data_IF_664011205524
#
_entry.id   IF_664011205524
#
_cell.length_a   1.000
_cell.length_b   1.000
_cell.length_c   1.000
_cell.angle_alpha   90.00
_cell.angle_beta   90.00
_cell.angle_gamma   90.00
#
_symmetry.space_group_name_H-M   'P 1'
#
loop_
_entity.id
_entity.type
_entity.pdbx_description
1 polymer ?
#
# COMPACT_ATOMS: atom_id res chain seq x y z
N UNK A 1 17.61 0.26 16.70
CA UNK A 1 18.46 0.50 15.54
C UNK A 1 18.51 1.58 15.03
N UNK A 2 19.43 2.73 14.97
CA UNK A 2 19.51 3.72 14.34
C UNK A 2 18.81 3.58 13.17
N UNK A 3 18.56 4.45 12.31
CA UNK A 3 17.70 4.39 11.05
C UNK A 3 18.39 4.40 10.31
N UNK A 4 19.91 4.48 10.08
CA UNK A 4 20.86 4.28 9.39
C UNK A 4 21.04 2.71 8.76
N UNK A 5 21.11 2.22 9.80
CA UNK A 5 21.23 0.92 10.03
C UNK A 5 20.31 0.28 9.53
N UNK A 6 18.87 0.47 9.44
CA UNK A 6 17.74 -0.02 9.04
C UNK A 6 17.70 0.09 7.06
N UNK A 7 17.86 1.39 7.10
CA UNK A 7 18.15 1.54 5.76
C UNK A 7 18.90 0.98 4.81
N UNK A 8 20.29 0.91 5.64
CA UNK A 8 21.59 -0.07 4.89
C UNK A 8 20.89 -1.14 4.43
N UNK A 9 20.18 -2.26 5.53
CA UNK A 9 19.96 -3.54 5.78
C UNK A 9 18.92 -3.75 4.05
N UNK A 10 18.36 -2.54 3.58
CA UNK A 10 17.71 -2.42 2.28
C UNK A 10 18.31 -2.25 1.16
N UNK A 11 19.12 -1.58 1.28
CA UNK A 11 19.76 -0.68 0.33
C UNK A 11 18.98 -0.30 -0.70
N UNK A 12 17.84 -0.11 -0.43
CA UNK A 12 16.80 1.00 -1.16
C UNK A 12 15.67 0.96 -0.14
N UNK A 13 15.23 2.22 0.16
CA UNK A 13 14.18 2.18 1.04
C UNK A 13 13.37 3.29 0.74
N UNK A 14 11.76 3.38 1.40
CA UNK A 14 11.25 4.47 1.58
C UNK A 14 11.27 4.80 2.75
N UNK A 15 11.03 6.09 3.40
CA UNK A 15 10.94 6.41 4.11
C UNK A 15 9.56 7.81 4.17
N UNK A 16 8.64 7.24 5.50
CA UNK A 16 7.24 7.93 5.80
C UNK A 16 7.23 8.82 6.82
N UNK A 17 6.65 10.03 6.89
CA UNK A 17 5.90 10.65 7.98
C UNK A 17 4.53 10.29 8.32
N UNK A 18 4.75 9.46 9.17
CA UNK A 18 3.38 8.64 10.13
C UNK A 18 2.24 9.46 9.56
N UNK A 19 2.02 11.40 9.39
CA UNK A 19 0.99 11.73 9.38
C UNK A 19 1.20 12.77 8.13
N UNK A 20 0.51 12.55 7.34
CA UNK A 20 0.81 12.90 6.21
C UNK A 20 -0.15 12.51 5.20
N UNK A 21 -0.37 13.40 3.79
CA UNK A 21 -1.38 12.77 2.92
C UNK A 21 -0.89 13.12 1.23
N UNK A 22 -1.63 11.98 0.47
CA UNK A 22 -0.96 12.55 -1.29
C UNK A 22 0.42 12.48 -1.50
N UNK A 23 1.44 11.69 -0.72
CA UNK A 23 2.69 11.60 -0.83
C UNK A 23 3.79 12.43 -0.67
N UNK A 24 3.09 13.59 0.15
CA UNK A 24 4.12 14.39 0.63
C UNK A 24 4.70 14.01 1.65
N UNK A 25 4.63 13.48 2.57
CA UNK A 25 5.43 12.86 3.62
C UNK A 25 6.49 11.15 2.98
N UNK A 26 6.86 11.61 2.17
CA UNK A 26 7.30 10.00 1.92
C UNK A 26 8.86 10.79 0.77
N UNK A 27 10.02 10.53 1.26
CA UNK A 27 11.48 10.20 0.69
C UNK A 27 11.41 8.90 -0.21
N UNK A 28 12.06 8.92 -0.87
CA UNK A 28 13.44 7.94 -1.21
C UNK A 28 14.57 7.43 -1.16
N UNK A 29 15.39 6.52 -0.94
CA UNK A 29 16.72 6.72 -0.60
C UNK A 29 17.21 5.53 -1.06
N UNK A 30 18.22 5.75 -1.89
CA UNK A 30 19.19 4.56 -2.54
C UNK A 30 20.36 4.64 -2.12
N UNK A 31 20.92 3.45 -1.15
CA UNK A 31 21.91 3.08 -0.27
C UNK A 31 21.85 4.75 1.14
N UNK A 32 21.72 5.49 0.75
CA UNK A 32 21.85 6.59 2.45
C UNK A 32 21.30 7.57 2.05
N UNK A 33 21.41 8.09 3.06
CA UNK A 33 20.41 9.52 2.89
C UNK A 33 21.08 10.51 3.18
N UNK A 34 21.01 11.84 2.63
CA UNK A 34 21.36 12.86 2.32
C UNK A 34 21.40 14.15 3.18
N UNK A 35 21.56 14.99 3.33
CA UNK A 35 21.70 15.91 4.82
C UNK A 35 20.36 16.81 4.90
N UNK A 36 19.41 17.29 3.08
CA UNK A 36 18.48 17.37 3.76
C UNK A 36 17.55 16.12 4.41
N UNK A 37 17.41 15.11 3.32
CA UNK A 37 16.51 13.78 3.98
C UNK A 37 16.74 13.58 5.27
N UNK A 38 17.96 13.48 6.04
CA UNK A 38 18.12 13.28 7.41
C UNK A 38 17.75 14.89 8.24
N UNK A 39 17.96 16.20 7.54
CA UNK A 39 17.09 17.38 8.62
C UNK A 39 15.67 16.36 8.67
N UNK A 40 15.07 16.44 7.59
CA UNK A 40 13.88 16.62 6.89
C UNK A 40 12.99 15.27 8.24
N UNK A 41 14.04 13.94 8.22
CA UNK A 41 13.71 12.51 8.97
C UNK A 41 13.84 13.26 10.57
N UNK A 42 14.89 13.76 11.00
CA UNK A 42 14.46 14.36 12.36
C UNK A 42 13.55 15.55 12.80
N UNK A 43 13.46 16.23 11.84
CA UNK A 43 12.47 17.51 12.41
C UNK A 43 10.87 16.39 11.96
N UNK A 44 10.93 15.22 11.37
CA UNK A 44 9.57 14.29 11.61
C UNK A 44 9.65 13.63 12.67
N UNK A 45 10.44 13.25 13.28
CA UNK A 45 10.95 12.42 14.11
C UNK A 45 10.49 13.40 15.66
N UNK A 46 10.72 14.56 15.61
CA UNK A 46 10.67 15.70 16.40
C UNK A 46 9.03 15.99 16.87
N UNK A 47 8.68 16.20 15.60
CA UNK A 47 7.09 16.85 15.52
C UNK A 47 6.22 15.64 15.58
N UNK A 48 6.09 14.65 15.22
CA UNK A 48 5.54 13.53 15.21
C UNK A 48 5.64 12.21 15.98
N UNK A 49 7.17 12.01 16.51
CA UNK A 49 7.40 10.80 17.16
C UNK A 49 7.96 10.01 16.77
N UNK A 50 8.38 9.88 15.29
CA UNK A 50 8.89 8.67 14.80
C UNK A 50 8.45 8.94 13.22
N UNK A 51 8.79 7.78 12.52
CA UNK A 51 8.94 7.84 10.95
C UNK A 51 8.93 6.61 10.64
N UNK A 52 8.22 5.93 9.94
CA UNK A 52 8.47 4.51 9.17
C UNK A 52 9.26 4.38 8.15
N UNK A 53 9.83 2.78 7.96
CA UNK A 53 10.80 3.16 6.95
C UNK A 53 10.80 1.80 6.77
N UNK A 54 10.21 1.63 5.61
CA UNK A 54 10.31 0.21 4.12
C UNK A 54 11.02 -0.08 3.14
N UNK A 55 11.10 -1.02 2.89
CA UNK A 55 12.28 -1.42 1.73
C UNK A 55 11.49 -1.05 0.57
N UNK A 56 12.23 -0.37 -0.38
CA UNK A 56 12.05 -0.05 -1.82
C UNK A 56 11.38 -1.37 -2.91
N UNK A 57 10.10 -1.26 -3.25
CA UNK A 57 9.81 -2.15 -3.92
C UNK A 57 10.01 -1.65 -5.35
N UNK A 58 10.02 -2.49 -6.21
CA UNK A 58 9.58 -2.49 -8.00
C UNK A 58 8.16 -2.70 -8.14
N UNK A 59 7.34 -1.28 -7.92
CA UNK A 59 5.81 -1.63 -8.26
C UNK A 59 6.04 -1.48 -9.57
N UNK A 60 4.87 -1.85 -10.04
CA UNK A 60 4.34 -2.93 -11.14
C UNK A 60 3.09 -1.89 -11.29
N UNK A 61 2.06 -2.05 -10.91
CA UNK A 61 0.74 -1.87 -10.80
C UNK A 61 0.23 -1.02 -9.03
N UNK A 62 -0.58 -0.25 -9.23
CA UNK A 62 -1.36 0.36 -8.02
C UNK A 62 -2.95 0.34 -8.21
N UNK A 63 -3.23 -0.96 -6.97
CA UNK A 63 -4.97 -0.75 -6.96
C UNK A 63 -4.82 -0.96 -5.52
N UNK A 64 -6.37 -1.39 -5.27
CA UNK A 64 -6.78 -1.06 -4.02
C UNK A 64 -8.11 -2.11 -3.58
N UNK A 65 -8.42 -2.28 -2.74
CA UNK A 65 -9.76 -3.27 -2.37
C UNK A 65 -10.59 -1.86 -1.24
N UNK A 66 -12.01 -2.12 -2.03
CA UNK A 66 -13.03 -1.10 -0.86
C UNK A 66 -13.44 -1.79 0.00
N UNK A 67 -14.22 -1.57 0.92
CA UNK A 67 -14.88 -1.67 1.94
C UNK A 67 -16.01 -1.02 2.15
N UNK A 68 -16.84 -1.27 3.05
CA UNK A 68 -17.56 -0.76 3.94
C UNK A 68 -18.09 -1.91 5.22
N UNK A 69 -18.16 -0.82 6.49
CA UNK A 69 -18.21 -1.73 7.82
C UNK A 69 -19.24 -0.80 8.41
N UNK A 70 -20.30 -1.76 8.69
CA UNK A 70 -21.51 -1.56 9.34
C UNK A 70 -21.98 -2.86 10.78
N UNK A 71 -23.09 -2.33 11.06
CA UNK A 71 -23.23 -3.11 12.51
C UNK A 71 -23.22 -4.52 12.28
N UNK A 72 -23.50 -5.30 10.98
CA UNK A 72 -22.95 -6.61 10.79
C UNK A 72 -22.25 -7.21 10.71
N UNK A 73 -20.81 -6.10 10.13
CA UNK A 73 -19.96 -6.23 9.99
C UNK A 73 -19.14 -5.65 9.08
N UNK A 74 -17.79 -6.06 8.39
CA UNK A 74 -17.09 -5.60 6.97
C UNK A 74 -17.43 -6.09 5.61
N UNK A 75 -17.78 -5.43 5.01
CA UNK A 75 -18.19 -6.20 3.28
C UNK A 75 -17.47 -5.59 2.44
N UNK A 76 -16.77 -6.68 1.53
CA UNK A 76 -15.84 -6.27 0.42
C UNK A 76 -16.80 -5.48 -0.59
N UNK A 77 -16.37 -3.85 -1.01
CA UNK A 77 -16.97 -3.06 -1.92
C UNK A 77 -16.76 -3.48 -3.30
N UNK A 78 -15.77 -3.56 -3.38
CA UNK A 78 -14.94 -3.52 -4.94
C UNK A 78 -13.09 -3.64 -4.89
N UNK A 79 -13.05 -3.69 -6.32
CA UNK A 79 -11.56 -2.86 -6.98
C UNK A 79 -11.09 -1.90 -6.99
N UNK A 80 -10.51 -1.43 -6.79
CA UNK A 80 -9.80 0.08 -7.31
C UNK A 80 -8.81 0.04 -7.77
N UNK A 81 -8.76 0.26 -9.08
CA UNK A 81 -7.47 0.56 -10.20
C UNK A 81 -7.02 2.18 -10.31
N UNK A 82 -6.02 2.39 -9.91
CA UNK A 82 -5.44 4.29 -9.79
C UNK A 82 -4.27 3.75 -10.25
N UNK A 83 -3.51 5.12 -10.42
CA UNK A 83 -2.85 5.30 -11.40
C UNK A 83 -1.60 6.34 -10.10
N UNK A 84 -0.58 6.41 -10.31
CA UNK A 84 0.19 7.10 -9.26
C UNK A 84 1.38 7.20 -10.31
N UNK A 85 2.22 9.21 -10.38
CA UNK A 85 2.86 9.81 -11.32
C UNK A 85 4.05 10.23 -10.20
N UNK A 86 5.16 9.53 -9.73
CA UNK A 86 6.29 9.84 -8.98
C UNK A 86 5.73 9.94 -7.24
N UNK A 87 5.05 9.06 -7.21
CA UNK A 87 4.09 8.62 -6.01
C UNK A 87 2.35 9.29 -5.62
N UNK A 88 2.51 10.24 -6.77
CA UNK A 88 1.40 11.21 -6.23
C UNK A 88 0.51 10.63 -7.43
N UNK A 89 -1.03 10.70 -6.36
CA UNK A 89 -2.41 10.06 -7.43
C UNK A 89 -2.58 10.76 -8.13
N UNK A 90 -2.92 10.47 -9.44
CA UNK A 90 -3.32 11.06 -10.47
C UNK A 90 -4.68 10.51 -11.15
N UNK A 91 -5.35 9.65 -10.48
CA UNK A 91 -6.72 9.35 -11.26
C UNK A 91 -7.08 7.61 -10.93
N UNK A 92 -8.14 7.07 -10.65
CA UNK A 92 -8.69 5.83 -11.16
C UNK A 92 -9.12 5.62 -12.20
N UNK A 93 -9.27 3.98 -12.68
CA UNK A 93 -10.11 3.59 -13.43
C UNK A 93 -11.45 3.63 -13.26
N UNK A 94 -12.38 4.05 -14.15
CA UNK A 94 -14.15 3.94 -13.68
C UNK A 94 -14.12 2.70 -14.70
N UNK A 95 -14.34 1.52 -14.57
CA UNK A 95 -14.35 0.42 -14.78
C UNK A 95 -15.14 -0.51 -14.45
N UNK A 96 -16.12 -1.46 -14.73
CA UNK A 96 -16.72 -2.98 -14.09
C UNK A 96 -15.61 -3.69 -13.18
N UNK A 97 -16.40 -4.21 -12.24
CA UNK A 97 -15.47 -4.97 -11.27
C UNK A 97 -14.32 -6.17 -12.06
N UNK A 98 -15.02 -6.72 -13.77
CA UNK A 98 -14.33 -7.75 -14.68
C UNK A 98 -13.19 -6.88 -15.38
N UNK A 99 -14.02 -5.48 -15.78
CA UNK A 99 -12.97 -4.77 -16.61
C UNK A 99 -11.35 -4.92 -15.64
N UNK A 100 -11.70 -4.21 -14.69
CA UNK A 100 -10.57 -3.97 -12.94
C UNK A 100 -9.81 -5.04 -12.96
N UNK A 101 -10.29 -6.35 -12.88
CA UNK A 101 -10.11 -7.90 -12.65
C UNK A 101 -9.47 -8.29 -14.09
N UNK A 102 -9.35 -7.71 -15.09
CA UNK A 102 -9.01 -7.94 -16.26
C UNK A 102 -7.52 -6.94 -16.39
N UNK A 103 -7.39 -5.73 -16.18
CA UNK A 103 -6.44 -5.09 -15.71
C UNK A 103 -5.31 -5.68 -15.28
N UNK A 104 -5.60 -6.55 -14.00
CA UNK A 104 -4.73 -6.98 -13.06
C UNK A 104 -4.34 -8.39 -13.32
N UNK A 105 -5.34 -8.71 -14.09
CA UNK A 105 -4.76 -10.44 -14.74
C UNK A 105 -3.45 -10.79 -15.75
N UNK A 106 -2.65 -9.78 -16.01
CA UNK A 106 -1.40 -10.45 -16.05
C UNK A 106 -0.58 -10.36 -15.07
N UNK A 107 -0.54 -9.99 -14.28
CA UNK A 107 0.35 -9.64 -13.28
C UNK A 107 -0.26 -10.49 -11.84
N UNK A 108 -1.66 -10.84 -11.55
CA UNK A 108 -2.12 -11.94 -10.34
C UNK A 108 -3.25 -12.91 -10.71
N UNK A 109 -3.39 -13.38 -10.30
CA UNK A 109 -4.20 -14.71 -10.97
C UNK A 109 -5.59 -13.95 -9.50
N UNK A 110 -7.19 -14.41 -10.00
CA UNK A 110 -8.34 -13.80 -9.71
C UNK A 110 -8.54 -14.54 -8.63
N UNK A 111 -8.08 -15.97 -8.16
CA UNK A 111 -8.17 -16.62 -7.17
C UNK A 111 -7.16 -16.06 -5.96
N UNK A 112 -5.97 -15.37 -6.07
CA UNK A 112 -5.31 -14.74 -5.36
C UNK A 112 -6.00 -13.49 -4.85
N UNK A 113 -6.90 -12.69 -5.89
CA UNK A 113 -7.48 -11.70 -5.30
C UNK A 113 -9.03 -11.93 -4.53
N UNK A 114 -9.40 -12.80 -4.79
CA UNK A 114 -10.44 -13.45 -4.05
C UNK A 114 -10.28 -13.80 -2.46
N UNK A 115 -8.76 -14.55 -2.37
CA UNK A 115 -8.54 -14.73 -1.18
C UNK A 115 -8.11 -13.54 -0.07
N UNK A 116 -7.64 -12.47 -1.20
CA UNK A 116 -7.10 -11.38 -0.32
C UNK A 116 -8.29 -10.50 -0.24
N UNK A 117 -9.20 -10.37 -0.88
CA UNK A 117 -10.89 -9.65 -0.35
C UNK A 117 -11.25 -10.49 0.71
N UNK A 118 -11.46 -11.99 1.19
CA UNK A 118 -11.61 -12.76 1.92
C UNK A 118 -11.14 -12.53 3.38
N UNK A 119 -9.59 -12.85 2.99
CA UNK A 119 -8.68 -12.26 4.28
C UNK A 119 -8.73 -11.30 4.82
N UNK A 120 -8.78 -10.05 4.38
CA UNK A 120 -9.06 -8.71 4.77
C UNK A 120 -10.26 -8.39 5.04
N UNK A 121 -11.60 -8.82 4.52
CA UNK A 121 -12.91 -9.23 5.57
C UNK A 121 -12.62 -9.65 6.77
N UNK A 122 -12.11 -11.11 6.70
CA UNK A 122 -12.16 -11.41 8.22
C UNK A 122 -11.35 -10.46 9.03
N UNK A 123 -9.75 -9.99 8.81
CA UNK A 123 -9.13 -9.24 9.44
C UNK A 123 -9.61 -7.84 9.98
N UNK A 124 -10.14 -7.28 9.03
CA UNK A 124 -10.65 -6.17 9.61
C UNK A 124 -12.02 -5.95 10.30
N UNK A 125 -12.87 -7.48 9.68
CA UNK A 125 -13.96 -7.30 10.76
C UNK A 125 -13.72 -7.62 12.63
N UNK A 126 -12.36 -8.41 12.70
CA UNK A 126 -12.01 -8.36 14.16
C UNK A 126 -11.36 -7.16 14.67
N UNK A 127 -10.84 -6.53 14.05
CA UNK A 127 -10.08 -4.96 14.24
C UNK A 127 -11.39 -4.07 14.30
N UNK A 128 -11.92 -3.70 13.30
CA UNK A 128 -12.87 -2.77 13.22
C UNK A 128 -14.43 -2.54 13.23
N UNK A 129 -15.07 -3.68 13.34
CA UNK A 129 -16.28 -4.18 13.87
C UNK A 129 -16.87 -3.75 15.29
N UNK A 130 -17.84 -2.76 15.35
CA UNK A 130 -17.91 -1.84 16.96
C UNK A 130 -17.41 -1.03 17.17
N UNK A 131 -16.51 -0.57 16.64
CA UNK A 131 -15.28 0.32 17.00
C UNK A 131 -15.24 1.77 15.31
N UNK A 132 -15.31 1.25 14.15
CA UNK A 132 -15.96 1.62 13.38
C UNK A 132 -16.82 1.72 12.30
N UNK A 133 -17.67 2.82 11.53
CA UNK A 133 -18.81 2.43 10.74
C UNK A 133 -18.58 3.81 9.36
N UNK A 134 -18.41 3.10 8.24
CA UNK A 134 -18.36 3.91 7.34
C UNK A 134 -17.36 3.00 5.84
N UNK A 135 -17.35 3.85 4.73
CA UNK A 135 -16.06 3.34 4.16
C UNK A 135 -14.52 3.36 3.97
N UNK A 136 -14.21 2.58 3.71
CA UNK A 136 -12.40 2.04 4.04
C UNK A 136 -11.85 1.51 2.42
N UNK A 137 -10.65 1.87 2.54
CA UNK A 137 -9.67 1.12 1.09
C UNK A 137 -8.99 1.19 2.06
N UNK A 138 -8.13 -0.15 1.19
CA UNK A 138 -6.69 -0.86 1.59
C UNK A 138 -5.87 -0.76 0.19
N UNK A 139 -5.10 0.19 0.20
CA UNK A 139 -4.47 0.57 -0.69
C UNK A 139 -3.12 -0.53 -1.03
N UNK A 140 -2.75 -1.07 -1.96
CA UNK A 140 -1.92 -2.33 -2.49
C UNK A 140 -1.49 -2.30 -3.44
N UNK A 141 0.14 -3.01 -3.94
CA UNK A 141 0.85 -2.64 -4.96
C UNK A 141 1.04 -4.09 -5.39
N UNK A 142 1.26 -4.09 -6.72
CA UNK A 142 1.94 -5.66 -7.78
C UNK A 142 3.44 -5.46 -7.62
N UNK A 143 4.14 -6.33 -7.14
CA UNK A 143 5.55 -5.85 -7.38
C UNK A 143 6.19 -6.73 -7.89
N UNK A 144 6.91 -6.51 -9.09
CA UNK A 144 8.21 -7.31 -9.76
C UNK A 144 8.62 -7.94 -8.87
N UNK A 145 8.95 -9.26 -8.98
CA UNK A 145 9.64 -10.22 -7.87
C UNK A 145 11.43 -10.23 -8.72
N UNK A 146 12.45 -9.57 -8.10
CA UNK A 146 13.68 -9.65 -8.10
C UNK A 146 14.89 -10.84 -8.28
N UNK A 147 14.09 -11.80 -7.38
CA UNK A 147 14.42 -13.08 -7.08
C UNK A 147 13.81 -14.07 -7.95
N UNK A 148 14.56 -14.12 -9.18
CA UNK A 148 13.78 -15.32 -10.61
C UNK A 148 13.98 -16.79 -9.68
N UNK A 149 14.63 -16.68 -8.73
CA UNK A 149 14.49 -18.60 -7.89
C UNK A 149 13.27 -18.73 -7.06
N UNK A 150 12.21 -19.28 -8.14
CA UNK A 150 11.39 -20.72 -7.88
C UNK A 150 9.87 -20.02 -7.36
N UNK A 151 9.29 -19.08 -6.72
CA UNK A 151 8.34 -19.29 -5.64
C UNK A 151 6.81 -18.09 -6.54
N UNK A 152 7.15 -17.39 -6.97
CA UNK A 152 6.00 -16.85 -8.32
C UNK A 152 6.24 -17.41 -9.37
N UNK A 153 5.08 -17.95 -9.88
CA UNK A 153 5.17 -18.61 -11.24
C UNK A 153 5.02 -17.41 -12.61
N UNK A 154 4.73 -16.35 -11.82
CA UNK A 154 3.90 -14.87 -12.98
C UNK A 154 4.88 -14.29 -12.65
N UNK A 155 5.87 -13.93 -11.72
CA UNK A 155 7.21 -13.36 -11.87
C UNK A 155 6.83 -11.88 -10.69
N UNK A 156 5.35 -11.66 -9.99
CA UNK A 156 4.43 -11.11 -9.39
C UNK A 156 4.55 -11.17 -8.72
N UNK A 157 4.34 -10.82 -7.43
CA UNK A 157 3.76 -10.96 -6.12
C UNK A 157 2.90 -9.52 -5.98
N UNK A 158 1.51 -9.73 -4.77
CA UNK A 158 0.97 -8.39 -4.51
C UNK A 158 1.49 -8.05 -3.29
N UNK A 159 2.07 -6.85 -2.68
CA UNK A 159 2.44 -6.39 -1.61
C UNK A 159 0.71 -5.85 -1.28
N UNK A 160 0.07 -6.72 -0.12
CA UNK A 160 -1.31 -6.34 0.53
C UNK A 160 -1.92 -5.79 0.88
N UNK A 161 -0.84 -4.77 1.87
CA UNK A 161 -1.56 -3.27 2.50
C UNK A 161 -0.40 -2.33 2.83
N UNK A 162 -0.66 -1.47 1.47
CA UNK A 162 0.53 -0.36 1.40
C UNK A 162 -0.36 0.59 2.32
N UNK A 163 -1.33 0.75 2.47
CA UNK A 163 -2.50 1.73 3.67
C UNK A 163 -3.37 1.69 3.50
N UNK A 164 -3.66 1.64 5.07
CA UNK A 164 -5.33 1.74 5.55
C UNK A 164 -5.88 3.21 5.49
N UNK A 165 -7.25 3.08 4.94
CA UNK A 165 -7.55 4.35 4.61
C UNK A 165 -9.19 4.30 5.17
N UNK A 166 -9.10 4.85 6.74
CA UNK A 166 -10.77 4.86 7.31
C UNK A 166 -11.50 5.97 6.98
N UNK A 167 -11.77 5.87 5.58
CA UNK A 167 -12.92 7.08 5.10
C UNK A 167 -12.87 6.34 3.51
N UNK A 168 -13.51 7.17 2.65
CA UNK A 168 -14.32 7.28 1.41
C UNK A 168 -12.82 7.37 0.70
N UNK A 169 -12.50 6.55 0.03
CA UNK A 169 -11.36 6.51 -1.53
C UNK A 169 -11.86 7.85 -2.28
N UNK A 170 -11.38 7.45 -3.39
CA UNK A 170 -11.60 7.94 -4.88
C UNK A 170 -11.75 6.41 -5.64
N UNK A 171 -11.44 5.44 -5.20
CA UNK A 171 -12.02 4.70 -6.05
C UNK A 171 -13.25 3.75 -5.87
#
# INVERSE_FOLDING_TARGET
PALKDVIQSFGKAIIKAPWSSSGRGVRYIDQAMDAAITSWAARVISQQGGIMVEPYYNKMKDFGMEFFVDAAGVHYAGLSVFHTINGAYVGNSLSTEDEKRQMLAPYVDNRVLDRLAEHLTQLLNDHLKGKYQGPLGVDMMVVANQNTAADTPSGFFVHPVVEINLRRTMG
#
